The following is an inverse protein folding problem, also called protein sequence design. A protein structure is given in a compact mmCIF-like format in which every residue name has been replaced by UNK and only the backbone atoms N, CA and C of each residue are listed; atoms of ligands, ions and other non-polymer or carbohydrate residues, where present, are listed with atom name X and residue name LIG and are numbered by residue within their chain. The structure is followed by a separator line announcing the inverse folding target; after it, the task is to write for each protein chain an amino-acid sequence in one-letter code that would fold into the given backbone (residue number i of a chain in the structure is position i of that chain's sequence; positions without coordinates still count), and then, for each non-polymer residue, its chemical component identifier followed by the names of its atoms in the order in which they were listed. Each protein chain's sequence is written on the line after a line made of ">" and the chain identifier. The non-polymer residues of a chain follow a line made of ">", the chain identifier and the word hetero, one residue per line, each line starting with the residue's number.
data_IF_484117480440
#
_entry.id   IF_484117480440
#
_cell.length_a   1.000
_cell.length_b   1.000
_cell.length_c   1.000
_cell.angle_alpha   90.00
_cell.angle_beta   90.00
_cell.angle_gamma   90.00
#
_symmetry.space_group_name_H-M   'P 1'
#
loop_
_entity.id
_entity.type
_entity.pdbx_description
1 polymer ?
#
# COMPACT_ATOMS: atom_id res chain seq x y z
N UNK A 1 11.84 -28.62 9.48
CA UNK A 1 12.04 -27.57 8.95
C UNK A 1 11.31 -26.72 10.22
N UNK A 2 11.97 -25.83 11.18
CA UNK A 2 11.07 -24.92 12.03
C UNK A 2 10.28 -23.95 11.09
N UNK A 3 8.84 -24.31 11.61
CA UNK A 3 7.84 -23.03 10.72
C UNK A 3 7.80 -21.98 11.18
N UNK A 4 7.92 -20.75 11.78
CA UNK A 4 7.38 -20.03 11.83
C UNK A 4 6.46 -19.07 11.81
N UNK A 5 5.44 -18.73 12.36
CA UNK A 5 4.17 -17.98 12.20
C UNK A 5 4.49 -16.40 11.69
N UNK A 6 5.50 -16.63 10.77
CA UNK A 6 6.06 -14.71 10.48
C UNK A 6 5.68 -14.20 9.45
N UNK A 7 4.95 -15.18 8.10
CA UNK A 7 4.06 -15.16 7.37
C UNK A 7 2.81 -13.52 7.45
N UNK A 8 2.34 -14.29 8.62
CA UNK A 8 1.38 -13.09 8.98
C UNK A 8 1.64 -11.37 9.67
N UNK A 9 2.98 -11.92 10.62
CA UNK A 9 3.87 -11.35 11.50
C UNK A 9 4.45 -10.31 10.38
N UNK A 10 5.27 -10.53 9.24
CA UNK A 10 6.43 -10.17 8.60
C UNK A 10 5.73 -9.32 7.79
N UNK A 11 4.09 -9.82 6.71
CA UNK A 11 4.03 -9.18 6.33
C UNK A 11 3.02 -7.90 6.39
N UNK A 12 2.26 -8.10 7.97
CA UNK A 12 1.84 -7.32 8.61
C UNK A 12 2.85 -6.20 9.04
N UNK A 13 4.53 -6.36 9.75
CA UNK A 13 5.16 -5.57 9.90
C UNK A 13 5.99 -4.75 8.99
N UNK A 14 5.70 -5.11 7.96
CA UNK A 14 6.39 -4.50 6.75
C UNK A 14 5.62 -3.37 5.99
N UNK A 15 4.00 -3.87 5.92
CA UNK A 15 2.94 -3.00 5.53
C UNK A 15 2.62 -2.27 6.47
N UNK A 16 2.60 -2.22 7.57
CA UNK A 16 2.76 -1.42 8.79
C UNK A 16 4.02 -0.17 9.05
N UNK A 17 5.00 -1.12 8.67
CA UNK A 17 6.28 -0.36 9.37
C UNK A 17 6.89 0.60 8.56
N UNK A 18 6.10 0.75 6.76
CA UNK A 18 6.09 1.31 5.94
C UNK A 18 5.42 2.73 5.94
N UNK A 19 3.99 2.44 6.73
CA UNK A 19 3.19 3.25 6.99
C UNK A 19 3.30 4.24 7.94
N UNK A 20 3.68 3.36 9.00
CA UNK A 20 4.26 3.71 10.36
C UNK A 20 5.82 4.95 10.40
N UNK A 21 6.70 4.25 9.31
CA UNK A 21 7.51 5.25 8.80
C UNK A 21 7.36 6.72 8.31
N UNK A 22 6.25 6.03 7.38
CA UNK A 22 5.91 7.32 5.98
C UNK A 22 5.29 8.34 7.19
N UNK A 23 4.13 8.08 8.34
CA UNK A 23 3.50 8.78 9.37
C UNK A 23 4.68 9.49 10.11
N UNK A 24 5.56 8.75 10.77
CA UNK A 24 6.60 9.28 11.51
C UNK A 24 7.50 9.95 10.83
N UNK A 25 7.99 9.89 9.89
CA UNK A 25 8.57 10.94 8.93
C UNK A 25 7.88 12.93 8.55
N UNK A 26 6.45 12.21 7.87
CA UNK A 26 5.68 13.47 8.00
C UNK A 26 4.96 14.62 8.94
N UNK A 27 5.07 13.43 10.23
CA UNK A 27 4.80 13.78 11.34
C UNK A 27 5.59 14.97 12.16
N UNK A 28 6.81 14.13 12.00
CA UNK A 28 7.85 14.91 12.29
C UNK A 28 8.67 16.33 11.66
N UNK A 29 8.22 16.22 9.95
CA UNK A 29 8.64 17.01 9.48
C UNK A 29 7.44 18.20 9.22
N UNK A 30 6.23 17.87 9.81
CA UNK A 30 5.70 19.16 10.30
C UNK A 30 4.74 19.81 11.46
N UNK A 31 5.81 19.66 12.32
CA UNK A 31 6.29 20.41 13.92
C UNK A 31 7.09 21.32 13.42
N UNK A 32 6.77 23.05 13.79
CA UNK A 32 7.15 24.62 14.28
C UNK A 32 7.35 25.02 12.53
N UNK A 33 6.58 25.89 12.83
CA UNK A 33 6.45 27.39 12.87
C UNK A 33 5.49 28.13 12.29
N UNK A 34 4.18 28.20 11.97
CA UNK A 34 3.26 28.72 11.10
C UNK A 34 1.85 28.53 11.62
N UNK A 35 1.55 27.42 12.71
CA UNK A 35 0.18 27.34 12.37
C UNK A 35 -0.74 27.80 13.69
N UNK A 36 0.10 28.53 14.74
CA UNK A 36 -0.53 29.47 15.55
C UNK A 36 -0.79 30.95 15.32
N UNK A 37 -0.33 31.30 14.51
CA UNK A 37 -0.67 32.86 14.37
C UNK A 37 -2.05 32.95 13.35
N UNK A 38 -3.19 31.92 12.93
CA UNK A 38 -3.81 32.08 11.35
C UNK A 38 -5.11 31.70 12.87
N UNK A 39 -5.61 32.03 13.51
CA UNK A 39 -6.77 32.03 14.32
C UNK A 39 -7.71 32.48 14.80
N UNK A 40 -7.84 33.17 13.50
CA UNK A 40 -8.68 34.57 12.77
C UNK A 40 -9.73 34.35 11.90
N UNK A 41 -10.71 33.97 12.61
CA UNK A 41 -12.65 34.80 12.18
C UNK A 41 -12.67 33.63 11.38
N UNK A 42 -13.82 32.98 11.78
CA UNK A 42 -15.33 32.53 11.40
C UNK A 42 -15.37 32.41 9.50
N UNK A 43 -16.42 31.19 9.63
CA UNK A 43 -17.51 31.47 8.50
C UNK A 43 -17.36 31.49 7.14
N UNK A 44 -17.19 30.05 6.40
CA UNK A 44 -18.22 29.90 5.21
C UNK A 44 -18.57 28.56 4.66
N UNK A 45 -19.52 27.98 4.42
CA UNK A 45 -20.01 27.06 4.10
C UNK A 45 -20.16 26.70 2.95
N UNK A 46 -20.32 25.16 2.16
CA UNK A 46 -20.56 24.79 1.39
C UNK A 46 -20.97 25.28 0.02
N UNK A 47 -20.03 25.49 -0.90
CA UNK A 47 -19.71 25.41 -2.12
C UNK A 47 -18.77 24.27 -3.08
N UNK A 48 -19.03 23.50 -3.35
CA UNK A 48 -18.35 22.72 -4.54
C UNK A 48 -18.86 21.22 -4.30
N UNK A 49 -20.26 20.54 -4.41
CA UNK A 49 -20.04 19.33 -5.25
C UNK A 49 -20.71 19.49 -7.02
N UNK A 50 -19.52 19.80 -7.63
CA UNK A 50 -19.42 19.62 -8.81
C UNK A 50 -18.75 19.02 -9.88
N UNK A 51 -19.13 17.71 -10.28
CA UNK A 51 -17.83 17.32 -11.54
C UNK A 51 -16.46 16.86 -11.15
N UNK A 52 -15.79 16.18 -10.89
CA UNK A 52 -14.67 14.58 -11.88
C UNK A 52 -15.58 13.28 -12.04
N UNK A 53 -16.05 13.30 -13.71
CA UNK A 53 -16.01 12.13 -14.33
C UNK A 53 -14.66 12.16 -14.72
N UNK A 54 -14.21 10.48 -15.46
CA UNK A 54 -12.93 9.84 -15.43
C UNK A 54 -11.67 10.01 -14.80
N UNK A 55 -11.92 9.00 -13.60
CA UNK A 55 -10.81 7.97 -13.51
C UNK A 55 -11.03 6.93 -12.52
N UNK A 56 -11.88 5.90 -12.58
CA UNK A 56 -12.64 5.00 -11.71
C UNK A 56 -12.66 3.67 -12.58
N UNK A 57 -11.89 3.45 -13.68
CA UNK A 57 -11.31 2.12 -14.56
C UNK A 57 -10.11 1.21 -13.14
N UNK A 58 -9.02 1.78 -12.21
CA UNK A 58 -8.53 0.70 -11.62
C UNK A 58 -9.08 0.51 -10.41
N UNK A 59 -10.05 1.66 -9.66
CA UNK A 59 -10.59 0.93 -8.26
C UNK A 59 -11.33 -0.12 -7.95
N UNK A 60 -12.16 -0.34 -8.93
CA UNK A 60 -12.90 -1.68 -9.26
C UNK A 60 -12.01 -2.73 -9.58
N UNK A 61 -10.76 -2.89 -10.08
CA UNK A 61 -10.13 -4.50 -10.54
C UNK A 61 -9.20 -4.55 -9.53
N UNK A 62 -8.94 -3.72 -8.55
CA UNK A 62 -7.81 -4.09 -7.49
C UNK A 62 -9.17 -4.77 -6.56
N UNK A 63 -10.13 -4.40 -6.49
CA UNK A 63 -11.24 -4.90 -5.61
C UNK A 63 -12.14 -5.74 -5.52
N UNK A 64 -12.02 -6.24 -6.90
CA UNK A 64 -12.54 -7.32 -7.59
C UNK A 64 -11.21 -8.82 -7.19
N UNK A 65 -9.99 -8.04 -7.71
CA UNK A 65 -9.40 -9.07 -7.56
C UNK A 65 -8.92 -9.10 -5.94
N UNK A 66 -9.06 -8.89 -5.35
CA UNK A 66 -8.69 -9.31 -3.95
C UNK A 66 -10.21 -10.36 -3.23
N UNK A 67 -11.39 -10.02 -4.12
CA UNK A 67 -12.20 -10.75 -3.40
C UNK A 67 -11.74 -12.40 -4.15
N UNK A 68 -11.57 -12.33 -5.31
CA UNK A 68 -11.04 -13.23 -6.23
C UNK A 68 -10.34 -13.73 -5.33
N UNK A 69 -8.54 -13.48 -4.71
CA UNK A 69 -7.71 -14.12 -4.09
C UNK A 69 -8.34 -14.68 -3.02
N UNK A 70 -9.60 -13.80 -2.33
CA UNK A 70 -9.72 -14.40 -0.90
C UNK A 70 -10.75 -15.77 -1.36
N UNK A 71 -11.35 -16.06 -1.95
CA UNK A 71 -11.91 -16.89 -2.29
C UNK A 71 -11.18 -17.99 -3.20
N UNK A 72 -9.96 -18.09 -3.85
CA UNK A 72 -9.31 -19.18 -4.25
C UNK A 72 -8.62 -18.96 -2.96
N UNK A 73 -8.09 -18.97 -2.02
CA UNK A 73 -7.54 -19.39 -0.96
C UNK A 73 -8.35 -19.88 0.25
N UNK A 74 -10.02 -19.68 0.21
CA UNK A 74 -10.65 -20.01 1.50
C UNK A 74 -10.73 -21.55 1.89
N UNK A 75 -9.88 -22.31 0.77
CA UNK A 75 -9.86 -23.76 0.80
C UNK A 75 -8.54 -24.50 0.88
N UNK A 76 -7.78 -23.59 0.98
CA UNK A 76 -6.54 -23.80 1.39
C UNK A 76 -5.64 -23.56 2.15
N UNK A 77 -4.43 -24.67 2.91
CA UNK A 77 -3.92 -24.84 4.45
C UNK A 77 -2.08 -24.70 4.14
N UNK A 78 -1.83 -24.85 5.14
CA UNK A 78 -0.27 -24.89 5.57
C UNK A 78 0.51 -24.36 3.72
N UNK A 79 1.12 -25.05 3.75
CA UNK A 79 2.59 -24.87 2.23
C UNK A 79 1.18 -24.88 1.28
N UNK A 80 0.26 -25.15 1.33
CA UNK A 80 -0.72 -25.12 -0.03
C UNK A 80 -1.50 -23.61 -0.52
N UNK A 81 -1.59 -23.06 1.13
CA UNK A 81 -2.42 -21.47 1.46
C UNK A 81 -1.10 -20.33 0.63
N UNK A 82 0.25 -20.70 1.42
CA UNK A 82 1.64 -19.78 1.35
C UNK A 82 2.05 -19.86 -0.19
N UNK A 83 1.88 -20.82 -1.10
CA UNK A 83 2.48 -20.85 -2.63
C UNK A 83 1.02 -19.99 -2.91
N UNK A 84 0.15 -20.37 -2.84
CA UNK A 84 -0.88 -19.32 -3.57
C UNK A 84 -0.99 -18.26 -3.14
N UNK A 85 -0.69 -17.80 -2.03
CA UNK A 85 -0.62 -16.57 -0.95
C UNK A 85 0.34 -16.04 -1.80
N UNK A 86 1.35 -16.41 -1.91
CA UNK A 86 2.46 -15.57 -2.46
C UNK A 86 2.80 -15.07 -4.46
N UNK A 87 2.16 -16.21 -4.40
CA UNK A 87 1.54 -16.27 -6.06
C UNK A 87 0.84 -15.37 -6.58
N UNK A 88 -0.48 -14.83 -5.89
CA UNK A 88 -1.33 -14.11 -6.00
C UNK A 88 -0.93 -12.33 -5.33
N UNK A 89 0.17 -12.49 -4.50
CA UNK A 89 0.82 -11.33 -3.82
C UNK A 89 1.23 -10.67 -4.72
N UNK A 90 2.40 -11.39 -5.32
CA UNK A 90 3.81 -10.33 -6.20
C UNK A 90 2.73 -9.73 -7.36
N UNK A 91 1.97 -10.24 -8.10
CA UNK A 91 1.51 -9.19 -9.05
C UNK A 91 0.21 -8.50 -8.55
N UNK A 92 -0.41 -8.60 -7.38
CA UNK A 92 -1.00 -7.20 -6.77
C UNK A 92 -0.12 -6.32 -6.45
N UNK A 93 1.30 -6.72 -5.80
CA UNK A 93 1.73 -5.72 -5.49
C UNK A 93 2.80 -5.12 -6.76
N UNK A 94 2.92 -5.67 -7.91
CA UNK A 94 3.33 -5.09 -8.94
C UNK A 94 2.30 -3.60 -9.86
N UNK A 95 1.03 -4.07 -9.39
CA UNK A 95 0.52 -3.50 -9.52
C UNK A 95 -0.20 -2.10 -9.03
N UNK A 96 0.42 -2.39 -7.42
CA UNK A 96 0.15 -1.06 -6.43
C UNK A 96 1.66 -0.41 -6.65
N UNK A 97 3.02 -1.28 -7.22
CA UNK A 97 4.03 -0.29 -7.77
C UNK A 97 3.44 0.70 -9.06
N UNK A 98 2.91 0.05 -10.07
CA UNK A 98 2.44 1.01 -11.13
C UNK A 98 1.89 2.15 -10.90
N UNK A 99 0.42 1.82 -10.37
CA UNK A 99 0.13 3.35 -9.81
C UNK A 99 0.79 4.03 -8.90
N UNK A 100 1.38 3.78 -7.89
CA UNK A 100 2.36 4.69 -7.13
C UNK A 100 3.45 5.16 -7.90
N UNK A 101 4.05 4.67 -9.33
CA UNK A 101 5.18 5.73 -10.25
C UNK A 101 3.84 6.25 -11.20
N UNK A 102 2.65 6.18 -11.52
CA UNK A 102 1.82 6.92 -11.94
C UNK A 102 1.46 8.07 -10.91
N UNK A 103 1.52 8.23 -9.65
CA UNK A 103 1.11 8.88 -8.79
C UNK A 103 2.55 10.08 -8.39
N UNK A 104 3.79 9.33 -8.44
CA UNK A 104 4.81 10.15 -8.07
C UNK A 104 5.18 11.07 -9.69
N UNK A 105 4.73 10.32 -11.04
CA UNK A 105 4.89 11.57 -11.75
C UNK A 105 3.67 12.61 -11.76
N UNK A 106 2.72 12.33 -11.80
CA UNK A 106 1.39 13.14 -12.01
C UNK A 106 0.96 13.65 -10.86
N UNK A 107 1.67 13.67 -9.67
CA UNK A 107 1.17 14.34 -8.15
C UNK A 107 1.35 15.80 -8.67
N UNK A 108 0.67 16.73 -7.63
CA UNK A 108 0.93 18.07 -7.77
C UNK A 108 1.43 18.36 -6.25
N UNK A 109 1.34 17.72 -5.10
CA UNK A 109 1.31 17.67 -3.64
C UNK A 109 2.92 16.45 -3.65
N UNK A 110 3.77 17.27 -2.73
CA UNK A 110 5.23 16.43 -3.00
C UNK A 110 4.90 15.29 -1.61
N UNK A 111 4.09 15.75 -0.78
CA UNK A 111 3.62 14.72 0.09
C UNK A 111 3.06 13.26 -0.84
N UNK A 112 2.11 13.32 -1.68
CA UNK A 112 1.68 12.72 -2.33
C UNK A 112 2.86 11.82 -3.38
N UNK A 113 3.89 12.37 -3.46
CA UNK A 113 5.30 11.60 -4.49
C UNK A 113 5.89 10.92 -3.73
N UNK A 114 6.20 11.57 -1.99
CA UNK A 114 7.19 10.71 -1.28
C UNK A 114 6.42 9.51 -0.67
N UNK A 115 4.86 10.04 -0.92
CA UNK A 115 4.32 8.25 -0.77
C UNK A 115 4.24 7.44 -1.07
N UNK A 116 4.23 7.49 -2.45
CA UNK A 116 4.15 7.11 -4.16
C UNK A 116 5.88 6.07 -3.82
N UNK A 117 6.79 6.89 -3.30
CA UNK A 117 8.10 6.96 -2.96
C UNK A 117 8.29 5.22 -1.91
N UNK A 118 8.09 5.56 -1.03
CA UNK A 118 7.96 5.06 0.06
C UNK A 118 6.99 3.61 -0.29
N UNK A 119 5.85 3.61 -1.15
CA UNK A 119 5.12 2.29 -1.44
C UNK A 119 6.25 1.31 -2.64
N UNK A 120 6.53 2.24 -3.45
CA UNK A 120 7.58 1.63 -4.51
C UNK A 120 8.71 0.87 -3.68
N UNK A 121 9.56 1.59 -2.83
CA UNK A 121 10.22 0.95 -2.02
C UNK A 121 10.02 -0.44 -1.20
N UNK A 122 8.55 -0.15 -0.31
CA UNK A 122 8.69 -1.11 0.01
C UNK A 122 8.18 -2.40 -0.52
N UNK A 123 7.13 -2.41 -1.26
CA UNK A 123 6.71 -3.59 -2.54
C UNK A 123 7.29 -4.24 -3.25
N UNK A 124 8.67 -3.43 -3.25
CA UNK A 124 9.78 -3.72 -4.12
C UNK A 124 10.46 -4.75 -3.31
N UNK A 125 10.62 -4.30 -2.19
CA UNK A 125 11.42 -5.06 -1.22
C UNK A 125 10.58 -6.67 -0.76
N UNK A 126 9.38 -6.62 -0.60
CA UNK A 126 8.27 -7.42 -0.31
C UNK A 126 7.79 -8.38 -1.74
N UNK A 127 8.15 -8.08 -2.73
CA UNK A 127 8.29 -8.69 -4.00
C UNK A 127 9.95 -9.86 -3.94
N UNK A 128 10.76 -8.80 -3.60
CA UNK A 128 12.09 -9.88 -3.75
C UNK A 128 11.86 -10.89 -2.49
N UNK A 129 11.47 -10.56 -1.34
CA UNK A 129 11.28 -11.56 -0.13
C UNK A 129 10.44 -12.73 -0.74
N UNK A 130 9.18 -12.42 -0.91
CA UNK A 130 8.38 -13.27 -1.30
C UNK A 130 9.01 -14.28 -2.87
N UNK A 131 9.70 -13.86 -3.46
CA UNK A 131 10.28 -14.82 -4.57
C UNK A 131 11.57 -15.42 -3.79
N UNK A 132 12.30 -15.08 -3.17
CA UNK A 132 13.19 -15.43 -2.08
C UNK A 132 12.32 -16.82 -1.10
N UNK A 133 11.09 -16.59 -1.03
CA UNK A 133 10.32 -17.82 -0.17
C UNK A 133 9.92 -18.59 -1.48
N UNK A 134 9.18 -18.24 -2.36
CA UNK A 134 9.41 -19.67 -3.07
C UNK A 134 10.10 -20.53 -3.66
N UNK A 135 11.63 -19.78 -3.49
CA UNK A 135 12.77 -20.43 -4.05
C UNK A 135 13.13 -21.48 -3.15
N UNK A 136 13.27 -20.49 -2.03
CA UNK A 136 13.71 -21.70 -0.32
C UNK A 136 12.41 -22.58 -0.03
N UNK A 137 11.10 -22.76 -0.17
CA UNK A 137 10.53 -23.44 0.08
C UNK A 137 9.84 -24.82 -0.95
N UNK A 138 11.13 -24.17 -2.29
CA UNK A 138 10.90 -25.27 -2.94
C UNK A 138 9.55 -25.33 -4.30
N UNK A 139 8.84 -23.90 -4.18
CA UNK A 139 7.59 -24.25 -4.91
C UNK A 139 8.07 -23.78 -6.58
#
# INVERSE_FOLDING_TARGET
>A
MSRDPLLIGVVGALIGGAAVWFLATNAVNSNNTDMMRMMGVHEQMEEMMGETNASSGSHMGMSSSMTDMTLSLSDKEGDAFDQAFIQAMIPHHQGAIEMAQLAQQQAKHQEIKDLADAIIEAQNKEINQMQTWLEAWGY
#
